data_IF_518932548415
#
_entry.id   IF_518932548415
#
_cell.length_a   1.000
_cell.length_b   1.000
_cell.length_c   1.000
_cell.angle_alpha   90.00
_cell.angle_beta   90.00
_cell.angle_gamma   90.00
#
_symmetry.space_group_name_H-M   'P 1'
#
loop_
_entity.id
_entity.type
_entity.pdbx_description
1 polymer ?
#
# COMPACT_ATOMS: atom_id res chain seq x y z
N UNK A 1 42.11 -28.40 -24.51
CA UNK A 1 40.84 -29.36 -24.31
C UNK A 1 39.76 -28.29 -25.16
N UNK A 2 39.52 -28.44 -26.21
CA UNK A 2 38.25 -27.83 -26.87
C UNK A 2 37.27 -28.94 -27.15
N UNK A 3 35.68 -27.88 -26.33
CA UNK A 3 34.09 -28.65 -25.69
C UNK A 3 33.67 -27.79 -26.56
N UNK A 4 33.82 -27.66 -28.36
CA UNK A 4 32.42 -27.30 -28.73
C UNK A 4 31.13 -28.52 -28.49
N UNK A 5 30.14 -27.60 -28.10
CA UNK A 5 28.95 -27.88 -28.22
C UNK A 5 28.00 -26.81 -29.10
N UNK A 6 27.65 -27.37 -29.91
CA UNK A 6 26.47 -26.73 -31.20
C UNK A 6 25.21 -27.20 -31.01
N UNK A 7 24.43 -26.24 -30.92
CA UNK A 7 23.01 -25.96 -31.47
C UNK A 7 21.69 -27.01 -31.10
N UNK A 8 20.58 -26.74 -30.92
CA UNK A 8 19.37 -27.25 -30.96
C UNK A 8 18.49 -26.17 -31.13
N UNK A 9 18.55 -25.48 -32.15
CA UNK A 9 16.78 -24.54 -32.44
C UNK A 9 15.42 -25.03 -32.60
N UNK A 10 14.76 -25.04 -32.01
CA UNK A 10 13.51 -25.66 -32.15
C UNK A 10 12.53 -24.35 -32.22
N UNK A 11 11.86 -24.25 -33.54
CA UNK A 11 10.76 -23.75 -34.54
C UNK A 11 9.45 -24.64 -34.31
N UNK A 12 8.93 -23.21 -33.75
CA UNK A 12 7.02 -23.64 -33.45
C UNK A 12 6.32 -22.45 -34.31
N UNK A 13 5.35 -23.00 -35.18
CA UNK A 13 4.82 -22.36 -35.72
C UNK A 13 3.48 -21.36 -35.22
N UNK A 14 3.23 -20.20 -36.32
CA UNK A 14 2.10 -19.27 -35.79
C UNK A 14 0.71 -19.82 -36.21
N UNK A 15 -0.45 -20.20 -34.76
CA UNK A 15 -1.59 -20.75 -35.00
C UNK A 15 -2.48 -19.63 -34.98
N UNK A 16 -2.85 -18.80 -36.58
CA UNK A 16 -3.73 -17.33 -36.42
C UNK A 16 -4.84 -18.12 -36.28
N UNK A 17 -5.81 -17.98 -34.69
CA UNK A 17 -7.42 -18.06 -34.71
C UNK A 17 -7.89 -16.80 -34.61
N UNK A 18 -8.70 -16.55 -35.75
CA UNK A 18 -10.14 -15.72 -36.14
C UNK A 18 -10.64 -16.14 -35.03
N UNK A 19 -11.27 -15.10 -34.40
CA UNK A 19 -12.75 -14.74 -33.47
C UNK A 19 -13.84 -14.19 -34.30
N UNK A 20 -14.94 -14.80 -34.59
CA UNK A 20 -15.86 -13.47 -34.85
C UNK A 20 -16.76 -12.78 -33.67
N UNK A 21 -16.92 -11.58 -34.41
CA UNK A 21 -17.74 -10.34 -33.55
C UNK A 21 -19.14 -10.97 -33.20
N UNK A 22 -19.76 -11.00 -31.56
CA UNK A 22 -20.66 -11.51 -31.03
C UNK A 22 -21.30 -9.98 -31.23
N UNK A 23 -22.45 -10.16 -31.33
CA UNK A 23 -23.90 -8.71 -31.06
C UNK A 23 -23.89 -8.04 -30.17
N UNK A 24 -23.63 -7.17 -29.46
CA UNK A 24 -24.48 -5.92 -28.62
C UNK A 24 -25.82 -6.00 -29.07
N UNK A 25 -26.91 -6.87 -27.70
CA UNK A 25 -28.40 -6.64 -27.69
C UNK A 25 -28.35 -5.79 -26.25
N UNK A 26 -28.69 -4.31 -26.53
CA UNK A 26 -29.41 -3.93 -25.72
C UNK A 26 -30.73 -4.64 -25.32
N UNK A 27 -31.91 -4.19 -23.90
CA UNK A 27 -33.21 -4.06 -23.34
C UNK A 27 -32.84 -3.88 -22.37
N UNK A 28 -33.56 -2.89 -21.89
CA UNK A 28 -34.95 -2.15 -21.49
C UNK A 28 -34.67 -2.24 -19.88
N UNK A 29 -35.12 -0.87 -19.54
CA UNK A 29 -35.47 -0.98 -17.98
C UNK A 29 -36.66 -1.58 -17.74
N UNK A 30 -36.66 -1.67 -16.19
CA UNK A 30 -38.24 -1.74 -15.62
C UNK A 30 -38.37 -1.26 -14.28
N UNK A 31 -38.43 0.08 -14.19
CA UNK A 31 -39.11 0.49 -12.57
C UNK A 31 -40.54 0.02 -12.65
N UNK A 32 -40.70 -0.56 -11.49
CA UNK A 32 -41.73 -0.59 -10.87
C UNK A 32 -41.82 0.02 -9.41
N UNK A 33 -42.70 1.15 -8.90
CA UNK A 33 -43.09 1.37 -7.81
C UNK A 33 -43.36 0.17 -6.91
N UNK A 34 -43.77 0.76 -5.49
CA UNK A 34 -44.88 1.18 -4.41
C UNK A 34 -45.82 -0.29 -4.07
N UNK A 35 -45.44 -0.61 -2.90
CA UNK A 35 -46.51 -0.35 -2.00
C UNK A 35 -45.76 -0.70 -0.27
N UNK A 36 -46.06 -0.20 0.41
CA UNK A 36 -46.31 -0.34 1.88
C UNK A 36 -47.56 -1.06 2.06
N UNK A 37 -47.97 -2.39 3.16
CA UNK A 37 -49.34 -2.41 3.43
C UNK A 37 -48.54 -3.24 4.72
N UNK A 38 -49.66 -2.37 6.18
CA UNK A 38 -49.32 -2.71 7.58
C UNK A 38 -50.15 -3.96 8.16
N UNK A 39 -50.00 -4.19 9.46
CA UNK A 39 -50.55 -5.54 9.81
C UNK A 39 -50.71 -6.91 9.38
N UNK A 40 -50.25 -7.89 9.88
CA UNK A 40 -50.73 -8.84 10.48
C UNK A 40 -49.82 -9.67 11.37
N UNK A 41 -50.44 -9.40 12.92
CA UNK A 41 -50.30 -10.37 14.36
C UNK A 41 -50.81 -11.81 13.69
N UNK A 42 -49.69 -12.61 13.85
CA UNK A 42 -49.63 -13.95 14.14
C UNK A 42 -48.03 -14.18 15.21
N UNK A 43 -48.45 -14.48 15.96
CA UNK A 43 -48.70 -15.66 16.73
C UNK A 43 -48.18 -17.32 16.11
N UNK A 44 -47.67 -17.63 17.05
CA UNK A 44 -46.46 -18.93 17.25
C UNK A 44 -45.96 -19.61 16.06
N UNK A 45 -44.68 -19.40 16.27
CA UNK A 45 -44.17 -20.69 16.51
C UNK A 45 -42.83 -20.88 17.18
N UNK A 46 -42.66 -21.37 18.35
CA UNK A 46 -41.01 -22.07 18.72
C UNK A 46 -40.53 -22.70 18.28
N UNK A 47 -39.89 -21.71 16.90
CA UNK A 47 -38.68 -22.63 16.47
C UNK A 47 -37.06 -22.05 17.15
N UNK A 48 -36.29 -23.27 17.71
CA UNK A 48 -34.79 -23.08 18.22
C UNK A 48 -34.30 -21.56 17.50
N UNK A 49 -34.41 -20.60 18.03
CA UNK A 49 -33.60 -19.22 17.46
C UNK A 49 -32.12 -19.98 17.39
N UNK A 50 -31.45 -20.32 15.97
CA UNK A 50 -30.63 -20.23 14.78
C UNK A 50 -30.24 -18.48 14.73
N UNK A 51 -30.21 -17.72 15.43
CA UNK A 51 -29.39 -16.32 15.10
C UNK A 51 -28.20 -16.33 15.02
N UNK A 52 -27.90 -17.26 13.98
CA UNK A 52 -26.60 -16.71 13.36
C UNK A 52 -26.62 -16.16 12.06
N UNK A 53 -27.19 -14.77 12.22
CA UNK A 53 -27.20 -13.61 11.27
C UNK A 53 -25.61 -13.16 11.18
N UNK A 54 -24.89 -13.76 11.53
CA UNK A 54 -23.30 -13.48 11.15
C UNK A 54 -23.49 -13.99 9.86
N UNK A 55 -23.56 -13.00 8.41
CA UNK A 55 -22.56 -12.71 7.65
C UNK A 55 -22.45 -14.03 6.35
N UNK A 56 -23.12 -14.06 5.12
CA UNK A 56 -22.66 -15.05 4.40
C UNK A 56 -21.62 -14.53 3.21
N UNK A 57 -20.72 -14.49 4.16
CA UNK A 57 -18.93 -14.75 3.88
C UNK A 57 -19.53 -16.21 3.83
N UNK A 58 -19.34 -17.08 3.14
CA UNK A 58 -18.95 -18.55 2.35
C UNK A 58 -17.81 -19.18 3.55
N UNK A 59 -18.53 -19.75 4.40
CA UNK A 59 -17.25 -20.46 5.19
C UNK A 59 -16.26 -21.76 4.53
N UNK A 60 -15.50 -21.20 4.88
CA UNK A 60 -14.39 -21.50 3.81
C UNK A 60 -13.58 -22.34 4.34
N UNK A 61 -13.63 -24.01 4.66
CA UNK A 61 -13.23 -24.81 5.13
C UNK A 61 -11.97 -24.82 5.83
N UNK A 62 -10.84 -25.16 6.74
CA UNK A 62 -10.24 -25.19 6.94
C UNK A 62 -8.76 -25.79 6.30
N UNK A 63 -9.46 -27.12 5.60
CA UNK A 63 -8.63 -27.90 4.43
C UNK A 63 -8.31 -26.72 3.17
N UNK A 64 -9.30 -25.86 2.77
CA UNK A 64 -9.33 -24.89 1.51
C UNK A 64 -8.65 -23.80 2.08
N UNK A 65 -8.22 -23.20 3.69
CA UNK A 65 -7.93 -22.17 3.82
C UNK A 65 -6.12 -22.52 4.07
N UNK A 66 -5.90 -23.67 4.76
CA UNK A 66 -4.69 -24.30 4.50
C UNK A 66 -4.00 -24.24 2.81
N UNK A 67 -5.05 -24.95 2.06
CA UNK A 67 -4.60 -25.25 0.53
C UNK A 67 -4.31 -23.81 0.10
N UNK A 68 -5.14 -22.66 0.31
CA UNK A 68 -4.97 -21.34 -0.27
C UNK A 68 -3.46 -20.55 0.59
N UNK A 69 -3.64 -21.07 1.55
CA UNK A 69 -1.79 -20.41 2.12
C UNK A 69 -0.97 -20.95 1.36
N UNK A 70 -0.71 -21.97 1.26
CA UNK A 70 0.38 -22.87 0.31
C UNK A 70 -0.01 -22.27 -0.81
N UNK A 71 -0.71 -22.06 -1.43
CA UNK A 71 -0.69 -21.55 -2.89
C UNK A 71 -0.26 -20.29 -2.76
N UNK A 72 -0.70 -19.31 -1.92
CA UNK A 72 0.20 -17.73 -1.56
C UNK A 72 1.84 -18.22 -1.79
N UNK A 73 2.51 -19.22 -0.47
CA UNK A 73 3.24 -19.68 -0.43
C UNK A 73 4.51 -20.29 -1.95
N UNK A 74 3.67 -20.70 -2.77
CA UNK A 74 4.11 -21.52 -3.43
C UNK A 74 4.43 -20.62 -4.69
N UNK A 75 3.39 -19.35 -4.89
CA UNK A 75 3.31 -18.82 -5.66
C UNK A 75 3.97 -17.24 -5.53
N UNK A 76 4.41 -17.38 -5.00
CA UNK A 76 5.47 -15.81 -3.97
C UNK A 76 5.94 -15.03 -4.93
N UNK A 77 6.94 -15.70 -5.87
CA UNK A 77 7.51 -14.87 -6.90
C UNK A 77 6.21 -13.69 -8.04
N UNK A 78 5.14 -14.61 -7.74
CA UNK A 78 4.33 -14.16 -9.02
C UNK A 78 3.99 -13.11 -8.51
N UNK A 79 3.46 -13.35 -6.92
CA UNK A 79 3.30 -12.14 -5.68
C UNK A 79 4.44 -10.71 -5.73
N UNK A 80 5.58 -11.18 -6.08
CA UNK A 80 6.95 -10.29 -5.75
C UNK A 80 6.75 -9.47 -6.99
N UNK A 81 6.56 -9.94 -8.32
CA UNK A 81 6.82 -9.17 -9.15
C UNK A 81 5.48 -8.97 -10.19
N UNK A 82 4.30 -9.37 -10.19
CA UNK A 82 3.00 -8.83 -10.68
C UNK A 82 2.34 -7.82 -9.56
N UNK A 83 1.51 -7.45 -10.88
CA UNK A 83 0.30 -6.29 -10.33
C UNK A 83 -0.39 -7.18 -8.97
N UNK A 84 -0.55 -6.34 -7.92
CA UNK A 84 -1.21 -7.17 -7.01
C UNK A 84 -3.06 -7.58 -7.25
N UNK A 85 -3.38 -6.77 -7.89
CA UNK A 85 -4.75 -7.12 -8.89
C UNK A 85 -4.47 -8.82 -9.91
N UNK A 86 -3.30 -8.70 -10.41
CA UNK A 86 -3.02 -9.41 -11.48
C UNK A 86 -3.00 -11.12 -10.23
N UNK A 87 -2.46 -10.65 -9.34
CA UNK A 87 -1.70 -12.23 -8.61
C UNK A 87 -3.13 -12.52 -7.66
N UNK A 88 -4.07 -11.55 -7.35
CA UNK A 88 -5.48 -11.76 -6.46
C UNK A 88 -6.36 -12.57 -8.07
N UNK A 89 -5.98 -11.99 -9.20
CA UNK A 89 -6.81 -12.71 -10.47
C UNK A 89 -6.44 -14.50 -10.63
N UNK A 90 -5.96 -14.85 -10.27
CA UNK A 90 -4.54 -15.47 -10.38
C UNK A 90 -5.29 -17.08 -9.37
N UNK A 91 -5.05 -16.11 -8.70
CA UNK A 91 -5.49 -16.74 -7.38
C UNK A 91 -7.18 -17.40 -7.73
N UNK A 92 -7.93 -16.29 -7.51
CA UNK A 92 -9.33 -16.62 -7.83
C UNK A 92 -9.51 -17.92 -9.14
N UNK A 93 -8.91 -17.70 -10.18
CA UNK A 93 -9.00 -18.89 -11.19
C UNK A 93 -8.53 -19.91 -10.55
N UNK A 94 -7.44 -20.17 -9.80
CA UNK A 94 -7.02 -21.19 -9.03
C UNK A 94 -7.82 -21.58 -8.47
N UNK A 95 -8.53 -20.89 -7.39
CA UNK A 95 -9.36 -21.76 -6.15
C UNK A 95 -10.68 -21.73 -6.93
N UNK A 96 -11.27 -21.16 -7.74
CA UNK A 96 -12.36 -21.95 -8.46
C UNK A 96 -12.54 -23.44 -9.43
N UNK A 97 -11.24 -23.55 -10.15
CA UNK A 97 -10.62 -24.67 -10.74
C UNK A 97 -10.65 -25.53 -9.76
N UNK A 98 -9.90 -25.58 -8.47
CA UNK A 98 -9.70 -26.41 -7.38
C UNK A 98 -10.85 -26.72 -7.02
N UNK A 99 -11.42 -26.26 -6.19
CA UNK A 99 -13.13 -25.84 -5.47
C UNK A 99 -14.53 -25.91 -5.82
N UNK A 100 -14.21 -26.06 -7.47
CA UNK A 100 -15.28 -25.53 -7.76
C UNK A 100 -16.28 -24.07 -7.62
N UNK A 101 -15.73 -23.76 -6.90
CA UNK A 101 -16.52 -22.10 -6.30
C UNK A 101 -15.93 -20.80 -6.57
N UNK A 102 -16.33 -19.78 -7.03
CA UNK A 102 -15.87 -18.97 -6.83
C UNK A 102 -16.03 -17.90 -5.52
N UNK A 103 -14.27 -17.18 -4.93
CA UNK A 103 -14.09 -16.53 -4.05
C UNK A 103 -14.38 -14.99 -4.22
N UNK A 104 -15.14 -14.54 -3.51
CA UNK A 104 -15.49 -13.14 -3.90
C UNK A 104 -14.05 -12.08 -3.17
N UNK A 105 -13.54 -12.60 -2.09
CA UNK A 105 -12.48 -11.52 -1.72
C UNK A 105 -11.32 -12.55 -1.22
N UNK A 106 -10.12 -12.64 -2.28
CA UNK A 106 -9.33 -13.58 -1.53
C UNK A 106 -8.29 -13.01 -0.73
N UNK A 107 -8.20 -11.43 -0.98
CA UNK A 107 -6.91 -10.43 -0.27
C UNK A 107 -7.24 -10.42 1.03
N UNK A 108 -8.97 -10.00 1.16
CA UNK A 108 -9.54 -10.20 2.85
C UNK A 108 -9.32 -11.52 3.29
N UNK A 109 -9.74 -12.27 2.80
CA UNK A 109 -9.55 -13.89 3.30
C UNK A 109 -8.31 -14.32 4.23
N UNK A 110 -7.35 -13.81 3.28
CA UNK A 110 -5.88 -14.00 3.47
C UNK A 110 -5.62 -12.77 4.25
N UNK A 111 -5.89 -12.19 4.39
CA UNK A 111 -5.53 -10.79 5.35
C UNK A 111 -6.22 -10.83 6.72
N UNK A 112 -7.67 -12.01 6.70
CA UNK A 112 -8.31 -11.82 8.18
C UNK A 112 -7.42 -13.32 8.87
N UNK A 113 -6.89 -14.55 7.99
CA UNK A 113 -6.03 -15.28 8.48
C UNK A 113 -5.07 -15.32 8.90
N UNK A 114 -4.21 -14.17 8.17
CA UNK A 114 -2.82 -13.68 8.89
C UNK A 114 -2.90 -12.50 10.14
N UNK A 115 -4.19 -12.05 9.93
CA UNK A 115 -4.35 -11.58 11.14
C UNK A 115 -4.55 -12.13 12.32
N UNK A 116 -5.25 -13.29 12.49
CA UNK A 116 -5.76 -14.31 13.22
C UNK A 116 -4.72 -14.90 14.44
N UNK A 117 -3.65 -14.89 13.00
CA UNK A 117 -2.45 -16.11 13.31
C UNK A 117 -0.92 -15.12 14.31
N UNK A 118 -1.41 -13.96 13.77
CA UNK A 118 -0.35 -12.70 14.36
C UNK A 118 -1.08 -12.40 16.16
N UNK A 119 -2.40 -12.37 16.00
CA UNK A 119 -3.32 -12.95 17.77
C UNK A 119 -3.05 -14.10 18.52
N UNK A 120 -3.07 -15.17 17.44
CA UNK A 120 -2.77 -16.16 18.17
C UNK A 120 -1.12 -16.40 18.38
N UNK A 121 -0.34 -15.96 17.84
CA UNK A 121 1.23 -16.27 18.16
C UNK A 121 1.25 -14.69 19.12
N UNK A 122 0.71 -13.92 19.42
CA UNK A 122 0.89 -12.90 20.29
C UNK A 122 0.26 -13.44 21.56
N UNK A 123 -0.89 -14.27 21.58
CA UNK A 123 -1.18 -14.75 22.79
C UNK A 123 -0.64 -16.12 23.41
N UNK A 124 -0.30 -17.01 22.78
CA UNK A 124 0.88 -17.76 22.69
C UNK A 124 2.31 -17.37 23.42
N UNK A 125 3.10 -16.59 23.23
CA UNK A 125 4.11 -15.84 24.00
C UNK A 125 3.61 -15.17 24.69
N UNK A 126 2.10 -14.81 25.31
CA UNK A 126 2.27 -14.27 26.65
C UNK A 126 1.56 -15.29 27.62
N UNK A 127 1.73 -16.51 27.08
CA UNK A 127 0.87 -17.50 27.50
C UNK A 127 1.49 -18.35 28.39
N UNK A 128 2.61 -18.80 27.23
CA UNK A 128 3.88 -20.24 27.23
C UNK A 128 5.07 -19.43 27.58
N UNK A 129 5.55 -18.48 26.68
CA UNK A 129 6.87 -17.82 26.21
C UNK A 129 7.29 -18.28 25.42
N UNK A 130 7.09 -19.73 24.59
CA UNK A 130 7.49 -19.80 23.64
C UNK A 130 6.00 -19.91 22.48
N UNK A 131 6.10 -19.46 21.60
CA UNK A 131 5.36 -19.92 20.23
C UNK A 131 6.01 -21.06 19.33
N UNK A 132 5.68 -22.45 19.64
CA UNK A 132 5.55 -23.04 18.23
C UNK A 132 4.35 -23.55 17.56
N UNK A 133 4.58 -23.54 16.41
CA UNK A 133 3.29 -24.12 15.23
C UNK A 133 2.80 -25.34 15.15
N UNK A 134 1.85 -25.42 16.12
CA UNK A 134 0.96 -26.72 16.20
C UNK A 134 0.49 -27.53 15.04
N UNK A 135 0.02 -26.00 14.11
CA UNK A 135 -0.40 -27.22 12.64
C UNK A 135 -0.60 -26.76 11.74
N UNK A 136 0.11 -27.79 10.49
CA UNK A 136 0.50 -27.28 9.06
C UNK A 136 -0.19 -25.93 8.91
N UNK A 137 -1.53 -25.37 9.11
CA UNK A 137 -1.85 -23.76 8.90
C UNK A 137 -0.96 -23.05 9.46
N UNK A 138 -0.60 -23.18 10.56
CA UNK A 138 -0.04 -22.23 11.17
C UNK A 138 1.24 -22.29 10.82
N UNK A 139 1.81 -23.53 10.33
CA UNK A 139 3.43 -23.27 9.59
C UNK A 139 3.26 -22.86 8.15
N UNK A 140 2.69 -22.83 7.51
CA UNK A 140 2.18 -22.29 6.08
C UNK A 140 2.06 -20.65 6.22
N UNK A 141 1.20 -20.35 7.67
CA UNK A 141 1.08 -18.72 7.57
C UNK A 141 2.46 -18.06 7.90
N UNK A 142 3.15 -19.24 8.86
CA UNK A 142 4.74 -18.16 9.20
C UNK A 142 5.63 -18.39 7.88
N UNK A 143 5.29 -18.81 6.72
CA UNK A 143 6.14 -19.07 6.04
C UNK A 143 5.70 -17.64 5.22
N UNK A 144 4.28 -17.64 4.97
CA UNK A 144 3.78 -16.98 4.36
C UNK A 144 4.08 -15.14 4.75
N UNK A 145 3.93 -15.10 6.51
CA UNK A 145 4.41 -14.21 7.38
C UNK A 145 5.92 -13.72 6.82
N UNK A 146 6.75 -14.57 6.46
CA UNK A 146 8.21 -13.98 6.45
C UNK A 146 8.23 -13.31 5.16
N UNK A 147 7.95 -14.46 4.19
CA UNK A 147 7.68 -13.71 2.62
C UNK A 147 7.21 -12.36 2.51
N UNK A 148 5.83 -12.12 3.39
CA UNK A 148 5.69 -10.48 3.33
C UNK A 148 6.74 -9.84 4.10
N UNK A 149 7.22 -10.18 5.64
CA UNK A 149 8.03 -9.17 5.96
C UNK A 149 9.25 -9.01 5.04
N UNK A 150 10.02 -9.58 4.58
CA UNK A 150 10.93 -10.21 3.04
C UNK A 150 10.91 -9.03 2.31
N UNK A 151 9.51 -9.03 1.58
CA UNK A 151 8.92 -8.04 0.50
C UNK A 151 8.79 -6.82 1.19
N UNK A 152 8.44 -6.32 2.20
CA UNK A 152 8.71 -5.38 2.90
C UNK A 152 9.63 -4.50 3.46
N UNK A 153 10.67 -4.94 3.82
CA UNK A 153 12.16 -5.13 4.07
C UNK A 153 12.98 -5.18 2.39
N UNK A 154 12.68 -5.64 1.60
CA UNK A 154 13.30 -5.29 -0.29
C UNK A 154 12.68 -4.05 -0.17
N UNK A 155 11.64 -3.57 -0.31
CA UNK A 155 11.18 -2.14 -0.69
C UNK A 155 11.45 -0.93 0.54
N UNK A 156 11.71 -1.50 1.45
CA UNK A 156 12.32 -0.51 2.56
C UNK A 156 14.07 -0.21 2.34
N UNK A 157 14.62 -1.36 1.90
CA UNK A 157 16.10 -1.02 1.50
C UNK A 157 16.21 -0.55 0.33
N UNK A 158 15.28 -0.86 -0.92
CA UNK A 158 15.22 -0.17 -2.08
C UNK A 158 14.71 1.26 -2.11
N UNK A 159 14.07 1.44 -1.31
CA UNK A 159 13.42 3.49 -1.00
C UNK A 159 15.16 3.80 -0.44
N UNK A 160 15.71 3.37 0.76
CA UNK A 160 17.13 3.95 0.94
C UNK A 160 18.28 3.89 0.48
N UNK A 161 18.64 2.68 -0.63
CA UNK A 161 19.30 2.67 -1.60
C UNK A 161 18.91 4.00 -2.80
N UNK A 162 17.98 4.22 -3.23
CA UNK A 162 17.65 5.19 -3.92
C UNK A 162 17.73 6.53 -3.64
N UNK A 163 17.26 6.81 -1.71
CA UNK A 163 17.34 7.97 -1.25
C UNK A 163 18.95 8.30 -1.11
N UNK A 164 19.60 7.07 -0.71
CA UNK A 164 21.02 7.42 -0.67
C UNK A 164 21.95 7.90 -2.50
N UNK A 165 21.59 7.11 -2.96
CA UNK A 165 21.89 7.76 -4.72
C UNK A 165 21.61 9.18 -4.57
N UNK A 166 20.54 9.80 -4.69
CA UNK A 166 19.70 11.29 -4.88
C UNK A 166 20.68 11.94 -3.84
N UNK A 167 21.14 11.85 -2.75
CA UNK A 167 22.32 12.22 -1.56
C UNK A 167 23.42 12.52 -2.31
N UNK A 168 23.90 11.37 -2.63
CA UNK A 168 25.38 11.20 -3.15
C UNK A 168 25.79 11.75 -4.66
N UNK A 169 24.29 12.07 -5.33
CA UNK A 169 24.19 12.63 -6.68
C UNK A 169 24.41 14.27 -6.71
N UNK A 170 23.49 14.99 -5.68
CA UNK A 170 23.04 16.00 -5.14
C UNK A 170 24.83 16.65 -4.22
N UNK A 171 25.54 15.95 -3.01
CA UNK A 171 27.19 15.99 -3.22
C UNK A 171 27.57 16.43 -3.79
N UNK A 172 27.94 15.55 -4.84
CA UNK A 172 28.79 15.32 -5.97
C UNK A 172 28.52 17.12 -6.96
N UNK A 173 27.29 17.29 -6.98
CA UNK A 173 27.06 18.34 -7.86
C UNK A 173 27.39 19.94 -7.28
N UNK A 174 27.10 19.63 -5.53
CA UNK A 174 27.81 21.00 -5.02
C UNK A 174 29.66 20.96 -4.94
N UNK A 175 29.89 19.44 -4.64
CA UNK A 175 31.41 19.51 -4.88
C UNK A 175 31.94 20.03 -6.28
N UNK A 176 31.31 19.86 -7.36
CA UNK A 176 31.83 19.99 -8.55
C UNK A 176 31.21 21.54 -8.93
N UNK A 177 30.32 22.29 -7.80
CA UNK A 177 30.44 23.73 -8.32
C UNK A 177 31.63 24.25 -7.61
N UNK A 178 31.62 23.91 -6.44
CA UNK A 178 32.53 24.15 -5.49
C UNK A 178 33.66 24.38 -5.60
N UNK A 179 34.65 23.55 -6.58
CA UNK A 179 35.70 23.18 -7.83
C UNK A 179 35.67 24.08 -8.51
N UNK A 180 34.80 24.37 -9.39
CA UNK A 180 34.32 25.63 -10.55
C UNK A 180 34.56 26.46 -9.72
N UNK A 181 34.29 27.29 -8.79
CA UNK A 181 34.39 28.23 -8.07
C UNK A 181 35.64 28.60 -7.53
N UNK A 182 36.38 27.51 -7.03
CA UNK A 182 37.85 27.88 -6.50
C UNK A 182 38.97 27.77 -7.88
N UNK A 183 38.85 27.49 -8.95
CA UNK A 183 39.31 27.33 -10.53
C UNK A 183 38.82 28.37 -10.59
N UNK A 184 37.76 29.26 -10.81
CA UNK A 184 37.75 30.97 -11.22
C UNK A 184 38.59 31.56 -10.58
N UNK A 185 38.46 31.57 -9.30
CA UNK A 185 39.01 32.29 -7.95
C UNK A 185 40.45 32.71 -8.46
N UNK A 186 41.37 31.36 -8.47
CA UNK A 186 42.73 30.79 -9.12
C UNK A 186 43.03 31.57 -10.20
N UNK A 187 42.09 31.89 -11.18
CA UNK A 187 42.51 32.52 -13.06
C UNK A 187 42.76 33.68 -12.24
N UNK A 188 41.65 34.33 -11.63
CA UNK A 188 41.24 35.74 -11.21
C UNK A 188 42.46 36.64 -10.42
N UNK A 189 43.49 35.42 -9.41
CA UNK A 189 44.56 35.78 -8.50
C UNK A 189 46.13 35.74 -9.61
N UNK A 190 46.18 35.04 -10.41
CA UNK A 190 47.31 34.35 -11.14
C UNK A 190 48.02 35.26 -12.44
N UNK A 191 46.79 36.33 -12.91
CA UNK A 191 47.26 37.33 -13.53
C UNK A 191 47.29 38.43 -13.40
N UNK A 192 47.81 38.95 -12.13
CA UNK A 192 48.24 40.50 -12.09
C UNK A 192 49.81 40.02 -12.40
N UNK A 193 50.14 40.35 -13.58
CA UNK A 193 51.71 40.18 -13.64
C UNK A 193 51.74 42.15 -13.36
N UNK A 194 52.81 42.28 -12.31
CA UNK A 194 52.92 43.29 -11.63
C UNK A 194 54.11 43.95 -13.28
N UNK A 195 53.50 44.80 -14.36
CA UNK A 195 54.41 45.22 -15.57
C UNK A 195 53.46 45.75 -16.59
N UNK A 196 52.64 47.21 -16.01
CA UNK A 196 52.77 48.01 -17.39
C UNK A 196 52.07 49.33 -16.39
N UNK A 197 53.22 49.97 -16.42
CA UNK A 197 52.83 52.16 -16.71
C UNK A 197 51.83 52.38 -16.76
N UNK A 198 52.49 53.32 -15.77
CA UNK A 198 50.91 54.40 -15.99
C UNK A 198 50.32 55.10 -17.23
N UNK A 199 49.43 55.47 -17.36
CA UNK A 199 48.59 56.70 -17.98
C UNK A 199 47.59 56.45 -17.50
N UNK A 200 46.88 57.64 -16.58
CA UNK A 200 45.72 58.28 -16.44
C UNK A 200 44.99 59.08 -17.37
N UNK A 201 43.78 58.26 -18.22
CA UNK A 201 43.20 59.38 -18.25
C UNK A 201 42.17 60.07 -17.08
N UNK A 202 41.87 60.85 -16.93
CA UNK A 202 40.50 61.25 -16.19
C UNK A 202 39.45 61.38 -17.19
N UNK A 203 38.62 60.10 -17.07
CA UNK A 203 37.19 60.22 -17.02
C UNK A 203 35.64 59.77 -16.16
N UNK A 204 35.63 60.54 -15.39
CA UNK A 204 34.79 60.36 -14.51
C UNK A 204 33.46 60.55 -14.85
N UNK A 205 32.75 59.36 -15.58
CA UNK A 205 30.94 59.92 -15.73
C UNK A 205 30.17 58.77 -15.35
N UNK A 206 31.13 57.42 -16.42
CA UNK A 206 29.97 56.12 -16.90
C UNK A 206 30.40 55.09 -15.75
N UNK A 207 31.39 54.89 -15.08
CA UNK A 207 31.73 53.77 -14.88
C UNK A 207 30.98 52.84 -13.71
N UNK A 208 30.37 54.07 -12.40
CA UNK A 208 28.99 53.28 -11.84
C UNK A 208 28.01 52.46 -12.46
N UNK A 209 28.11 53.01 -13.73
CA UNK A 209 26.79 52.31 -14.42
C UNK A 209 27.46 50.32 -14.70
N UNK A 210 28.54 50.61 -14.79
CA UNK A 210 28.70 48.72 -15.46
C UNK A 210 28.99 48.25 -14.39
N UNK A 211 29.47 48.29 -13.37
CA UNK A 211 29.94 48.12 -11.87
C UNK A 211 27.94 47.33 -11.47
N UNK A 212 27.08 47.85 -11.36
CA UNK A 212 25.97 47.68 -11.22
C UNK A 212 25.41 46.90 -11.72
N UNK A 213 25.55 47.02 -13.41
CA UNK A 213 25.00 46.19 -14.19
C UNK A 213 25.76 44.28 -14.27
N UNK A 214 26.74 44.84 -14.22
CA UNK A 214 27.91 43.44 -13.67
C UNK A 214 26.93 42.62 -12.52
N UNK A 215 26.92 43.41 -11.38
CA UNK A 215 26.79 42.72 -9.99
C UNK A 215 25.17 41.63 -10.22
N UNK A 216 23.82 42.91 -11.01
CA UNK A 216 22.71 42.27 -11.73
C UNK A 216 22.58 40.80 -12.02
N UNK A 217 23.79 41.14 -13.44
CA UNK A 217 23.78 40.13 -14.06
C UNK A 217 23.91 38.96 -13.04
N UNK A 218 25.23 38.71 -12.68
CA UNK A 218 25.82 38.06 -11.46
C UNK A 218 24.57 37.09 -10.20
N UNK A 219 23.76 38.30 -10.03
CA UNK A 219 22.74 37.61 -9.27
C UNK A 219 21.63 37.52 -9.70
N UNK A 220 21.07 37.56 -11.19
CA UNK A 220 20.04 36.99 -11.90
C UNK A 220 20.04 35.54 -11.21
N UNK A 221 21.25 34.38 -11.57
CA UNK A 221 21.45 32.79 -11.62
C UNK A 221 21.33 32.45 -9.65
N UNK A 222 21.77 33.14 -9.10
CA UNK A 222 21.60 32.93 -8.09
C UNK A 222 19.54 33.25 -7.39
N UNK A 223 19.10 33.87 -8.01
CA UNK A 223 17.40 34.45 -7.58
C UNK A 223 16.85 33.01 -7.93
N UNK A 224 17.38 32.77 -8.75
CA UNK A 224 16.42 31.77 -9.59
C UNK A 224 17.08 29.98 -9.53
N UNK A 225 17.83 30.05 -8.75
CA UNK A 225 18.55 28.93 -7.90
C UNK A 225 17.71 28.55 -6.51
N UNK A 226 17.44 29.78 -6.44
CA UNK A 226 16.55 29.90 -4.69
C UNK A 226 15.32 29.53 -4.67
N UNK A 227 14.59 30.46 -6.43
CA UNK A 227 13.28 29.89 -6.25
C UNK A 227 12.88 28.36 -6.66
N UNK A 228 14.22 27.93 -7.85
CA UNK A 228 13.84 26.36 -8.15
C UNK A 228 14.34 25.72 -6.08
N UNK A 229 14.95 26.20 -5.52
CA UNK A 229 14.87 24.90 -4.56
C UNK A 229 13.71 25.29 -3.52
N UNK A 230 13.33 26.21 -3.89
CA UNK A 230 11.87 26.72 -3.22
C UNK A 230 10.62 25.98 -3.66
N UNK A 231 10.82 25.87 -4.67
CA UNK A 231 9.49 25.35 -5.86
C UNK A 231 9.97 23.38 -5.03
N UNK A 232 11.18 22.74 -5.57
CA UNK A 232 11.78 21.48 -5.35
C UNK A 232 11.33 21.08 -3.63
N UNK A 233 11.23 22.43 -2.90
CA UNK A 233 10.89 21.28 -1.13
C UNK A 233 9.20 21.98 -1.03
N UNK A 234 9.02 22.49 -1.56
CA UNK A 234 7.73 22.49 -1.51
C UNK A 234 6.80 21.22 -1.81
N UNK A 235 7.36 21.11 -3.29
CA UNK A 235 7.07 19.71 -3.82
C UNK A 235 7.31 18.13 -2.88
N UNK A 236 8.21 18.34 -2.30
CA UNK A 236 8.85 17.21 -1.40
C UNK A 236 7.84 17.19 -0.20
N UNK A 237 7.44 18.15 0.39
CA UNK A 237 6.27 18.69 1.39
C UNK A 237 5.00 18.07 0.79
N UNK A 238 4.22 18.40 -0.27
CA UNK A 238 3.11 18.05 -0.77
C UNK A 238 3.57 16.91 -0.68
N UNK A 239 4.01 16.17 -1.40
CA UNK A 239 4.58 14.61 -1.40
C UNK A 239 4.24 13.50 -0.12
N UNK A 240 5.19 14.43 1.08
CA UNK A 240 5.11 13.69 2.29
C UNK A 240 3.70 13.98 2.81
N UNK A 241 2.79 15.31 2.78
CA UNK A 241 2.18 15.34 3.35
C UNK A 241 0.68 14.82 2.45
N UNK A 242 1.00 14.64 1.37
CA UNK A 242 -0.33 13.70 0.55
C UNK A 242 0.05 12.42 1.17
N UNK A 243 0.69 11.14 1.33
CA UNK A 243 1.33 10.26 2.07
C UNK A 243 0.90 10.37 3.42
N UNK A 244 0.91 11.09 4.37
CA UNK A 244 0.69 11.06 5.70
C UNK A 244 -0.79 11.35 5.24
N UNK A 245 -1.72 11.99 4.33
CA UNK A 245 -2.89 11.77 4.57
C UNK A 245 -3.62 10.91 4.07
N UNK A 246 -2.86 9.68 3.38
CA UNK A 246 -3.25 8.31 2.76
C UNK A 246 -3.51 7.38 3.80
N UNK A 247 -1.96 7.50 4.88
CA UNK A 247 -1.71 6.47 5.70
C UNK A 247 -3.04 6.87 6.90
N UNK A 248 -3.56 8.34 7.16
CA UNK A 248 -4.47 8.90 8.54
C UNK A 248 -5.64 8.58 7.80
N UNK A 249 -6.04 8.16 6.53
CA UNK A 249 -7.32 7.83 6.00
C UNK A 249 -7.56 6.67 5.75
N UNK A 250 -6.63 5.59 5.95
CA UNK A 250 -6.81 3.92 5.98
C UNK A 250 -6.60 3.88 7.52
N UNK A 251 -6.00 4.72 8.66
CA UNK A 251 -6.16 4.64 10.25
C UNK A 251 -7.51 4.82 10.52
N UNK A 252 -8.31 6.10 10.11
CA UNK A 252 -9.26 6.59 10.01
C UNK A 252 -10.59 5.65 9.69
N UNK A 253 -10.41 5.03 8.63
CA UNK A 253 -11.30 3.70 8.00
C UNK A 253 -10.96 2.31 9.06
N UNK A 254 -10.13 2.38 9.62
CA UNK A 254 -9.89 1.11 10.68
C UNK A 254 -10.62 1.19 11.81
N UNK A 255 -10.21 2.29 12.66
CA UNK A 255 -11.06 3.10 13.87
C UNK A 255 -12.29 3.10 13.74
N UNK A 256 -13.01 3.94 12.44
CA UNK A 256 -14.12 3.51 11.98
C UNK A 256 -15.22 2.69 12.15
N UNK A 257 -14.50 0.97 11.67
CA UNK A 257 -14.65 -0.02 12.00
C UNK A 257 -14.85 -0.90 13.15
N UNK A 258 -13.71 -0.71 13.99
CA UNK A 258 -13.27 -0.86 15.29
C UNK A 258 -14.71 -0.36 16.47
N UNK A 259 -14.99 1.30 16.07
CA UNK A 259 -16.03 1.48 16.75
C UNK A 259 -17.51 1.40 16.33
N UNK A 260 -17.49 0.62 15.17
CA UNK A 260 -19.20 0.33 14.46
C UNK A 260 -18.77 -1.30 15.15
N UNK A 261 -17.84 -2.19 15.39
CA UNK A 261 -17.60 -3.34 16.14
C UNK A 261 -18.05 -2.95 17.83
N UNK A 262 -17.97 -2.39 18.43
CA UNK A 262 -17.92 -1.97 20.05
C UNK A 262 -19.44 -1.61 20.00
N UNK A 263 -20.30 -0.58 18.71
CA UNK A 263 -21.09 -0.22 18.92
C UNK A 263 -22.22 -1.62 19.05
N UNK A 264 -21.68 -2.72 18.12
CA UNK A 264 -22.73 -4.01 17.82
C UNK A 264 -22.34 -4.29 19.51
N UNK A 265 -21.28 -4.69 20.14
CA UNK A 265 -21.05 -5.20 20.87
C UNK A 265 -22.08 -4.79 22.12
N UNK A 266 -21.98 -3.52 22.11
CA UNK A 266 -22.57 -2.78 23.42
C UNK A 266 -24.36 -3.03 23.32
N UNK A 267 -25.04 -2.76 22.31
CA UNK A 267 -25.91 -3.30 21.93
C UNK A 267 -26.63 -5.02 22.02
N UNK A 268 -25.59 -5.07 21.82
CA UNK A 268 -25.85 -7.35 22.17
C UNK A 268 -26.35 -7.47 23.83
N UNK A 269 -25.09 -6.81 24.59
CA UNK A 269 -24.50 -6.65 25.61
C UNK A 269 -26.35 -6.15 26.69
N UNK A 270 -26.83 -4.86 25.84
CA UNK A 270 -28.16 -4.34 26.80
C UNK A 270 -29.08 -5.10 25.93
N UNK A 271 -29.62 -6.04 25.12
CA UNK A 271 -30.02 -6.79 24.78
C UNK A 271 -30.48 -7.97 25.78
N UNK A 272 -28.82 -8.45 26.31
CA UNK A 272 -29.05 -9.72 26.80
C UNK A 272 -29.40 -9.19 28.50
N UNK A 273 -28.80 -7.86 28.83
CA UNK A 273 -29.21 -7.33 30.46
C UNK A 273 -30.74 -7.06 30.31
N UNK A 274 -31.56 -6.79 29.34
CA UNK A 274 -32.57 -6.73 29.22
C UNK A 274 -33.59 -7.69 29.09
N UNK A 275 -33.05 -9.15 28.61
CA UNK A 275 -33.55 -10.16 28.81
C UNK A 275 -33.27 -10.93 30.04
N UNK A 276 -32.23 -10.62 30.72
CA UNK A 276 -31.64 -11.01 31.99
C UNK A 276 -33.07 -10.66 33.35
N UNK A 277 -32.97 -8.98 33.15
CA UNK A 277 -33.92 -7.97 33.87
C UNK A 277 -35.23 -8.70 33.97
N UNK A 278 -36.25 -9.29 32.71
CA UNK A 278 -37.27 -9.66 32.55
C UNK A 278 -37.26 -11.22 32.77
N UNK A 279 -36.38 -11.76 32.90
CA UNK A 279 -36.48 -13.28 33.68
C UNK A 279 -35.99 -13.22 34.97
N UNK A 280 -35.36 -12.36 36.26
CA UNK A 280 -35.60 -11.52 37.19
C UNK A 280 -36.90 -11.43 37.70
N UNK A 281 -37.55 -10.71 36.94
CA UNK A 281 -39.25 -10.27 37.21
C UNK A 281 -40.12 -11.08 37.52
N UNK A 282 -39.98 -12.19 36.47
CA UNK A 282 -40.52 -13.51 36.37
C UNK A 282 -40.86 -13.79 37.48
N UNK A 283 -39.41 -13.92 37.91
CA UNK A 283 -39.16 -15.33 39.01
C UNK A 283 -39.35 -14.68 40.12
N UNK A 284 -39.54 -13.47 40.99
CA UNK A 284 -40.13 -13.18 42.00
C UNK A 284 -41.46 -12.81 42.24
N UNK A 285 -41.77 -14.10 42.96
CA UNK A 285 -42.99 -14.67 43.20
C UNK A 285 -43.89 -13.80 44.41
N UNK A 286 -43.79 -13.00 44.91
CA UNK A 286 -44.20 -12.74 46.18
C UNK A 286 -44.55 -11.36 45.96
N UNK A 287 -45.48 -10.33 45.70
CA UNK A 287 -46.70 -9.26 45.79
C UNK A 287 -48.06 -9.85 45.60
N UNK A 288 -48.95 -10.91 45.94
CA UNK A 288 -50.11 -11.01 46.25
C UNK A 288 -50.26 -11.40 47.85
#
# INVERSE_FOLDING_TARGET
>A
MDTTSQASEQQFPPSAVRHPPIPSKQIINRSNNSFPSPNSRQLVFLSPNHTSSQQGYLRVAKYEKLKSIRYCVGNQDDYRHLPRSQFWNNFKTWFENTFGRSLRQPDRMIAQLVKKHREKQAAMLAESGTARSETDLDQALDEWLQILDDIQEAKRQAKEDAEEYHRQRSQQMQNDMMKHRRKRIRHQQGDSSPGSNIQTPSDSGQQSSDVIQGLATALNPIAAAIESLAVSRNARRASSLAENNTVLRTDVADLKERVNEISGQMSAIREQMGAMMAILQRMDPKRE
#
